data_IF_133490569104
#
_entry.id   IF_133490569104
#
_cell.length_a   1.000
_cell.length_b   1.000
_cell.length_c   1.000
_cell.angle_alpha   90.00
_cell.angle_beta   90.00
_cell.angle_gamma   90.00
#
_symmetry.space_group_name_H-M   'P 1'
#
loop_
_entity.id
_entity.type
_entity.pdbx_description
1 polymer ?
#
# COMPACT_ATOMS: atom_id res chain seq x y z
N UNK A 1 -38.86 -4.62 -18.00
CA UNK A 1 -37.53 -4.38 -18.80
C UNK A 1 -37.11 -4.35 -17.34
N UNK A 2 -35.69 -5.44 -17.22
CA UNK A 2 -35.02 -5.50 -16.25
C UNK A 2 -33.41 -4.89 -17.08
N UNK A 3 -32.96 -4.00 -16.13
CA UNK A 3 -31.79 -3.56 -16.10
C UNK A 3 -30.73 -4.45 -16.16
N UNK A 4 -30.17 -5.83 -17.56
CA UNK A 4 -28.99 -6.62 -17.25
C UNK A 4 -27.97 -5.48 -17.25
N UNK A 5 -27.36 -5.19 -15.69
CA UNK A 5 -25.93 -4.62 -15.81
C UNK A 5 -24.96 -5.92 -16.35
N UNK A 6 -24.19 -5.43 -17.17
CA UNK A 6 -23.55 -5.92 -18.11
C UNK A 6 -22.17 -6.45 -16.25
N UNK A 7 -22.01 -7.55 -16.19
CA UNK A 7 -21.44 -8.64 -15.29
C UNK A 7 -19.79 -7.84 -16.11
N UNK A 8 -19.15 -7.06 -15.27
CA UNK A 8 -17.92 -6.77 -15.19
C UNK A 8 -17.25 -8.24 -15.20
N UNK A 9 -16.19 -8.21 -16.40
CA UNK A 9 -15.38 -9.54 -15.96
C UNK A 9 -14.67 -9.57 -14.53
N UNK A 10 -14.90 -10.20 -13.82
CA UNK A 10 -13.50 -10.58 -12.65
C UNK A 10 -12.29 -9.93 -12.95
N UNK A 11 -11.47 -8.97 -12.58
CA UNK A 11 -9.94 -9.13 -12.40
C UNK A 11 -9.57 -9.99 -12.67
N UNK A 12 -8.51 -10.29 -13.46
CA UNK A 12 -7.96 -11.34 -13.91
C UNK A 12 -7.57 -12.05 -12.52
N UNK A 13 -7.99 -13.65 -12.11
CA UNK A 13 -7.62 -13.91 -10.69
C UNK A 13 -6.24 -14.24 -10.44
N UNK A 14 -5.92 -13.06 -10.05
CA UNK A 14 -4.10 -13.49 -10.02
C UNK A 14 -4.34 -13.97 -8.42
N UNK A 15 -4.23 -15.34 -8.62
CA UNK A 15 -4.29 -16.54 -7.76
C UNK A 15 -3.02 -17.26 -7.32
N UNK A 16 -2.76 -16.55 -5.79
CA UNK A 16 -1.62 -16.23 -5.01
C UNK A 16 -1.26 -17.55 -4.98
N UNK A 17 0.53 -17.72 -5.32
CA UNK A 17 1.46 -19.09 -5.46
C UNK A 17 2.18 -19.28 -4.26
N UNK A 18 2.33 -20.41 -4.05
CA UNK A 18 2.65 -20.90 -2.46
C UNK A 18 3.96 -20.56 -3.36
N UNK A 19 4.86 -19.86 -2.26
CA UNK A 19 6.43 -19.21 -2.30
C UNK A 19 7.87 -20.44 -2.89
N UNK A 20 6.92 -21.73 -1.42
CA UNK A 20 7.77 -22.81 -1.87
C UNK A 20 7.39 -23.89 -3.13
N UNK A 21 6.12 -24.17 -3.37
CA UNK A 21 6.04 -25.06 -4.01
C UNK A 21 5.41 -24.77 -5.26
N UNK A 22 4.95 -22.77 -6.09
CA UNK A 22 4.46 -22.33 -6.32
C UNK A 22 2.73 -23.20 -6.98
N UNK A 23 2.42 -23.86 -6.31
CA UNK A 23 0.89 -24.54 -6.68
C UNK A 23 0.16 -23.10 -6.00
N UNK A 24 -0.76 -23.03 -6.54
CA UNK A 24 -2.17 -22.01 -5.97
C UNK A 24 -2.39 -21.91 -4.78
N UNK A 25 -2.56 -21.27 -3.70
CA UNK A 25 -3.19 -21.31 -2.34
C UNK A 25 -4.42 -21.31 -2.26
N UNK A 26 -5.36 -21.74 -1.44
CA UNK A 26 -6.51 -21.63 -1.35
C UNK A 26 -7.04 -20.56 -0.67
N UNK A 27 -8.05 -19.67 -1.28
CA UNK A 27 -8.29 -18.89 -0.52
C UNK A 27 -9.41 -18.53 1.11
N UNK A 28 -9.33 -20.18 1.12
CA UNK A 28 -9.90 -20.00 2.78
C UNK A 28 -8.66 -20.76 3.53
N UNK A 29 -7.45 -21.28 3.24
CA UNK A 29 -6.64 -22.11 3.81
C UNK A 29 -5.38 -21.79 3.25
N UNK A 30 -4.60 -20.87 3.89
CA UNK A 30 -3.18 -20.03 3.37
C UNK A 30 -2.56 -19.57 4.79
N UNK A 31 -1.10 -19.89 4.39
CA UNK A 31 -0.44 -19.22 5.71
C UNK A 31 0.49 -18.13 5.31
N UNK A 32 0.11 -16.59 5.86
CA UNK A 32 1.21 -15.99 5.71
C UNK A 32 2.03 -15.75 7.06
N UNK A 33 3.42 -15.28 6.27
CA UNK A 33 4.04 -15.02 7.44
C UNK A 33 5.21 -13.60 6.93
N UNK A 34 5.74 -12.86 7.76
CA UNK A 34 6.11 -12.18 7.91
C UNK A 34 7.00 -11.78 8.87
N UNK A 35 8.41 -11.48 7.85
CA UNK A 35 9.90 -11.44 8.96
C UNK A 35 10.68 -10.04 8.74
N UNK A 36 10.82 -9.34 10.10
CA UNK A 36 11.14 -8.47 10.26
C UNK A 36 13.03 -8.51 10.33
N UNK A 37 13.52 -7.69 9.40
CA UNK A 37 14.83 -7.76 9.43
C UNK A 37 15.52 -6.77 10.02
N UNK A 38 16.59 -6.13 11.13
CA UNK A 38 16.95 -5.07 11.08
C UNK A 38 18.11 -4.52 10.20
N UNK A 39 17.36 -3.36 9.70
CA UNK A 39 18.47 -2.68 9.04
C UNK A 39 19.82 -1.54 9.84
N UNK A 40 21.30 -2.15 9.97
CA UNK A 40 21.66 -1.38 10.67
C UNK A 40 21.80 0.07 9.79
N UNK A 41 22.06 0.85 10.78
CA UNK A 41 21.93 2.59 10.42
C UNK A 41 23.02 2.86 9.31
N UNK A 42 22.99 3.25 8.41
CA UNK A 42 24.24 4.26 7.65
C UNK A 42 24.39 4.98 7.80
N UNK A 43 26.06 5.50 7.87
CA UNK A 43 25.97 6.66 8.48
C UNK A 43 25.34 8.03 7.70
N UNK A 44 24.51 8.56 8.32
CA UNK A 44 24.19 10.15 8.09
C UNK A 44 22.51 9.48 7.99
N UNK A 45 21.67 8.07 8.28
CA UNK A 45 20.67 8.33 8.18
C UNK A 45 19.90 7.66 9.47
N UNK A 46 18.99 8.94 9.64
CA UNK A 46 18.68 9.05 11.22
C UNK A 46 17.27 8.21 11.61
N UNK A 47 17.22 7.70 10.97
CA UNK A 47 15.83 6.06 10.90
C UNK A 47 16.66 4.93 10.22
N UNK A 48 16.59 4.02 11.14
CA UNK A 48 16.81 2.68 10.29
C UNK A 48 15.35 2.40 10.18
N UNK A 49 15.27 2.21 8.42
CA UNK A 49 14.07 1.51 8.00
C UNK A 49 14.09 0.17 8.37
N UNK A 50 13.17 -0.40 8.93
CA UNK A 50 12.88 -2.28 9.29
C UNK A 50 12.85 -2.26 7.77
N UNK A 51 13.26 -3.64 7.46
CA UNK A 51 12.91 -4.64 6.25
C UNK A 51 12.11 -5.74 6.38
N UNK A 52 10.89 -5.87 5.73
CA UNK A 52 10.16 -6.97 5.68
C UNK A 52 10.43 -8.11 4.61
N UNK A 53 10.50 -9.21 4.95
CA UNK A 53 10.35 -10.08 3.75
C UNK A 53 8.82 -11.07 4.57
N UNK A 54 8.03 -10.94 3.26
CA UNK A 54 7.24 -11.67 3.42
C UNK A 54 6.79 -12.94 2.70
N UNK A 55 5.71 -13.77 2.86
CA UNK A 55 5.64 -15.02 1.64
C UNK A 55 4.25 -15.70 2.00
N UNK A 56 3.73 -16.59 1.48
CA UNK A 56 2.34 -17.07 0.95
C UNK A 56 2.88 -18.54 1.07
N UNK A 57 2.13 -19.25 2.03
CA UNK A 57 2.53 -20.77 2.07
C UNK A 57 0.56 -21.50 2.06
N UNK A 58 0.82 -22.81 1.32
CA UNK A 58 -0.23 -23.45 1.72
C UNK A 58 -0.45 -24.19 2.53
N UNK A 59 1.08 -24.51 3.51
CA UNK A 59 0.82 -25.56 4.44
C UNK A 59 1.62 -24.84 5.45
N UNK A 60 1.63 -25.03 6.73
CA UNK A 60 2.50 -24.76 7.79
C UNK A 60 3.97 -25.13 7.94
N UNK A 61 3.97 -26.64 6.94
CA UNK A 61 4.90 -27.23 6.55
C UNK A 61 5.78 -26.51 5.31
N UNK A 62 5.46 -25.66 4.78
CA UNK A 62 5.95 -25.20 3.64
C UNK A 62 6.34 -23.90 3.90
N UNK A 63 5.55 -23.04 4.91
CA UNK A 63 6.18 -22.24 6.03
C UNK A 63 7.60 -22.48 6.29
N UNK A 64 7.58 -23.38 7.39
CA UNK A 64 8.42 -23.88 8.27
C UNK A 64 9.78 -24.08 6.98
N UNK A 65 9.50 -24.91 6.36
CA UNK A 65 10.70 -25.85 5.17
C UNK A 65 11.21 -23.82 4.83
N UNK A 66 10.73 -23.58 4.35
CA UNK A 66 11.03 -21.91 3.96
C UNK A 66 11.88 -21.02 4.62
N UNK A 67 11.82 -21.03 6.07
CA UNK A 67 12.03 -20.49 6.96
C UNK A 67 13.46 -20.80 7.22
N UNK A 68 14.02 -21.87 7.18
CA UNK A 68 14.88 -23.03 7.13
C UNK A 68 15.81 -22.59 6.06
N UNK A 69 15.78 -22.10 5.17
CA UNK A 69 16.47 -21.74 4.14
C UNK A 69 17.34 -20.24 4.21
N UNK A 70 18.52 -19.75 3.76
CA UNK A 70 18.96 -18.37 4.22
C UNK A 70 18.28 -17.28 3.59
N UNK A 71 17.95 -16.25 4.26
CA UNK A 71 17.02 -15.31 4.18
C UNK A 71 17.59 -14.79 2.59
N UNK A 72 16.90 -13.93 1.59
CA UNK A 72 18.12 -13.88 0.83
C UNK A 72 18.83 -12.04 1.15
N UNK A 73 19.22 -11.69 0.35
CA UNK A 73 19.73 -10.19 0.63
C UNK A 73 17.99 -9.35 0.59
N UNK A 74 18.34 -8.09 1.21
CA UNK A 74 17.48 -6.92 1.12
C UNK A 74 17.38 -6.41 0.05
N UNK A 75 16.38 -6.23 -0.44
CA UNK A 75 16.26 -5.15 -1.60
C UNK A 75 16.56 -4.12 -1.31
N UNK A 76 17.27 -2.88 -2.42
CA UNK A 76 18.06 -1.74 -1.99
C UNK A 76 16.98 -0.91 -1.92
N UNK A 77 16.86 0.06 -0.99
CA UNK A 77 16.18 1.35 -0.55
C UNK A 77 16.15 2.14 -1.67
N UNK A 78 14.53 1.97 -2.45
CA UNK A 78 14.54 2.78 -3.66
C UNK A 78 14.07 4.09 -3.02
N UNK A 79 14.91 5.49 -3.26
CA UNK A 79 14.47 5.91 -2.47
C UNK A 79 13.29 6.70 -3.60
N UNK A 80 12.12 7.06 -2.61
CA UNK A 80 10.58 7.12 -3.40
C UNK A 80 10.78 8.96 -4.20
N UNK A 81 10.76 8.99 -5.57
CA UNK A 81 11.00 9.88 -6.67
C UNK A 81 9.39 10.44 -6.36
N UNK A 82 9.02 11.34 -5.99
CA UNK A 82 7.45 12.26 -5.96
C UNK A 82 7.47 12.41 -7.61
N UNK A 83 6.22 12.28 -7.81
CA UNK A 83 5.88 12.13 -9.47
C UNK A 83 5.32 13.90 -9.41
N UNK A 84 6.31 13.94 -10.75
CA UNK A 84 5.22 15.32 -11.26
C UNK A 84 3.74 15.80 -11.09
N UNK A 85 3.05 14.34 -11.40
CA UNK A 85 1.97 13.96 -11.20
C UNK A 85 1.21 14.31 -9.84
N UNK A 86 1.84 13.64 -8.91
CA UNK A 86 1.76 13.65 -7.33
C UNK A 86 1.91 15.34 -6.75
N UNK A 87 2.85 16.08 -7.61
CA UNK A 87 2.92 17.02 -6.79
C UNK A 87 1.77 18.19 -7.04
N UNK A 88 1.55 18.17 -8.55
CA UNK A 88 0.07 18.73 -9.33
C UNK A 88 -1.39 18.21 -8.21
N UNK A 89 -0.98 16.93 -7.80
CA UNK A 89 -2.03 16.55 -7.31
C UNK A 89 -2.28 17.46 -5.91
N UNK A 90 -1.22 16.93 -4.85
CA UNK A 90 -1.03 17.76 -3.75
C UNK A 90 -1.45 19.29 -3.78
N UNK A 91 -0.73 19.45 -4.65
CA UNK A 91 -0.86 21.44 -4.86
C UNK A 91 -2.46 21.93 -5.04
N UNK A 92 -3.42 20.58 -6.22
CA UNK A 92 -4.55 21.22 -6.21
C UNK A 92 -4.91 20.89 -5.16
N UNK A 93 -5.26 19.91 -4.78
CA UNK A 93 -5.77 19.73 -2.84
C UNK A 93 -5.65 20.65 -2.52
N UNK A 94 -4.37 21.19 -2.07
CA UNK A 94 -4.35 22.72 -1.21
C UNK A 94 -5.21 23.81 -1.68
N UNK A 95 -4.61 23.78 -3.33
CA UNK A 95 -5.83 25.32 -3.25
C UNK A 95 -7.14 24.97 -3.20
N UNK A 96 -7.75 23.82 -3.55
CA UNK A 96 -9.31 23.61 -3.78
C UNK A 96 -9.65 24.20 -1.66
N UNK A 97 -8.97 23.24 -0.93
CA UNK A 97 -8.91 23.73 0.47
C UNK A 97 -9.04 25.11 1.00
N UNK A 98 -7.99 25.53 0.81
CA UNK A 98 -7.78 27.20 0.41
C UNK A 98 -8.94 28.18 0.02
N UNK A 99 -9.70 27.81 -0.97
CA UNK A 99 -10.50 28.48 -1.48
C UNK A 99 -12.22 28.02 -0.68
N UNK A 100 -12.37 26.69 -0.30
CA UNK A 100 -13.15 26.46 0.61
C UNK A 100 -13.08 27.21 1.87
N UNK A 101 -12.00 27.43 2.33
CA UNK A 101 -12.35 28.04 3.52
C UNK A 101 -12.19 29.46 3.19
N UNK A 102 -11.76 30.24 2.31
CA UNK A 102 -11.80 31.25 1.85
C UNK A 102 -13.61 31.89 1.52
N UNK A 103 -14.40 31.03 1.01
CA UNK A 103 -15.92 31.21 0.65
C UNK A 103 -16.54 31.17 1.83
N UNK A 104 -16.18 29.79 2.98
CA UNK A 104 -16.69 29.83 4.31
C UNK A 104 -16.54 30.79 5.20
N UNK A 105 -15.18 31.75 5.05
CA UNK A 105 -14.80 32.97 5.54
C UNK A 105 -15.76 34.31 4.91
N UNK A 106 -15.86 34.33 4.07
CA UNK A 106 -16.73 35.43 3.36
C UNK A 106 -18.43 35.14 3.63
N UNK A 107 -18.78 33.52 3.58
CA UNK A 107 -20.03 33.53 3.83
C UNK A 107 -20.23 33.85 5.50
N UNK A 108 -19.24 33.65 6.23
CA UNK A 108 -19.41 33.99 7.34
C UNK A 108 -19.74 35.52 8.26
N UNK A 109 -18.84 36.14 7.35
CA UNK A 109 -18.32 37.98 7.42
C UNK A 109 -19.95 38.69 6.81
N UNK A 110 -20.65 37.94 5.61
CA UNK A 110 -21.72 38.25 4.93
C UNK A 110 -22.66 37.95 6.02
N UNK A 111 -22.86 36.96 6.79
CA UNK A 111 -23.90 36.79 7.72
C UNK A 111 -23.84 37.41 8.50
N UNK A 112 -22.64 37.30 9.05
CA UNK A 112 -22.66 38.91 10.15
C UNK A 112 -22.64 40.16 10.65
N UNK A 113 -22.53 40.57 9.33
CA UNK A 113 -22.87 42.28 8.77
C UNK A 113 -24.36 42.36 8.10
N UNK A 114 -25.00 41.46 7.55
CA UNK A 114 -26.53 41.81 7.40
C UNK A 114 -27.40 41.50 8.29
N UNK A 115 -27.08 41.32 9.71
CA UNK A 115 -27.96 41.74 11.03
C UNK A 115 -27.25 43.07 11.61
#
# INVERSE_FOLDING_TARGET
>A
MAMHHPESSPPVDEQALCDLCGQPVSETAWLGIEVSRPTPATDGEEHSFTDYLGGIFCSQDHAAQWLQQPLPAPEPVQEVKESRRERLLLGSLLVVGMAILLLAAVGAFTLLTAI
#
